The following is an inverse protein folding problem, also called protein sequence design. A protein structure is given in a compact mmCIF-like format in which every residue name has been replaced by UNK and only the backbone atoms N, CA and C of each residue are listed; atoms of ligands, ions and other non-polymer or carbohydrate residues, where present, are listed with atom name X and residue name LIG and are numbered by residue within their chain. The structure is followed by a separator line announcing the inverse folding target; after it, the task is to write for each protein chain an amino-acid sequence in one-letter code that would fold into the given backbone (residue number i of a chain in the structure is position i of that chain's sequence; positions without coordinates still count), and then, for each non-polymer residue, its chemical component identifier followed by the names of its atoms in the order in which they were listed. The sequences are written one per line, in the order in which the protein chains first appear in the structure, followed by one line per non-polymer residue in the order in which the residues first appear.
data_IF_434277799067
#
_entry.id   IF_434277799067
#
_cell.length_a   1.000
_cell.length_b   1.000
_cell.length_c   1.000
_cell.angle_alpha   90.00
_cell.angle_beta   90.00
_cell.angle_gamma   90.00
#
_symmetry.space_group_name_H-M   'P 1'
#
loop_
_entity.id
_entity.type
_entity.pdbx_description
1 polymer ?
#
# COMPACT_ATOMS: atom_id res chain seq x y z
N UNK A 1 2.18 3.75 -16.35
CA UNK A 1 1.12 2.85 -16.23
C UNK A 1 0.94 1.88 -17.80
N UNK A 2 -0.20 2.79 -19.04
CA UNK A 2 -0.04 1.74 -20.20
C UNK A 2 1.26 1.74 -20.84
N UNK A 3 2.43 2.34 -21.00
CA UNK A 3 3.32 2.51 -21.55
C UNK A 3 3.95 1.21 -20.80
N UNK A 4 3.97 0.45 -19.76
CA UNK A 4 5.10 0.06 -19.30
C UNK A 4 4.56 -1.47 -19.32
N UNK A 5 2.83 -1.20 -19.29
CA UNK A 5 1.90 -2.67 -19.28
C UNK A 5 2.24 -3.36 -21.04
N UNK A 6 2.14 -2.37 -22.11
CA UNK A 6 2.33 -2.65 -23.14
C UNK A 6 4.00 -3.05 -23.18
N UNK A 7 4.59 -2.60 -23.36
CA UNK A 7 5.99 -3.30 -23.39
C UNK A 7 6.77 -4.36 -22.79
N UNK A 8 6.18 -4.33 -21.13
CA UNK A 8 6.36 -5.45 -20.31
C UNK A 8 5.86 -6.77 -19.99
N UNK A 9 4.65 -5.95 -20.31
CA UNK A 9 3.79 -6.80 -20.45
C UNK A 9 3.58 -7.62 -18.56
N UNK A 10 2.00 -8.13 -18.41
CA UNK A 10 1.89 -8.70 -17.50
C UNK A 10 2.18 -10.46 -17.43
N UNK A 11 2.37 -10.63 -15.89
CA UNK A 11 2.19 -11.86 -15.89
C UNK A 11 1.02 -12.81 -16.23
N UNK A 12 1.11 -14.20 -17.64
CA UNK A 12 0.18 -14.92 -17.00
C UNK A 12 -1.13 -15.09 -16.31
N UNK A 13 -1.91 -15.21 -16.69
CA UNK A 13 -3.23 -15.20 -15.41
C UNK A 13 -3.28 -13.83 -15.04
N UNK A 14 -2.37 -12.56 -14.62
CA UNK A 14 -2.44 -11.43 -14.46
C UNK A 14 -3.01 -10.96 -15.26
N UNK A 15 -4.33 -10.30 -14.74
CA UNK A 15 -5.26 -9.33 -16.37
C UNK A 15 -4.90 -7.96 -16.18
N UNK A 16 -4.19 -7.30 -14.92
CA UNK A 16 -4.03 -5.96 -14.70
C UNK A 16 -2.95 -5.93 -13.97
N UNK A 17 -2.02 -4.97 -13.47
CA UNK A 17 -0.94 -4.71 -13.14
C UNK A 17 -1.76 -4.07 -11.83
N UNK A 18 -1.30 -3.77 -10.62
CA UNK A 18 -1.91 -2.49 -9.19
C UNK A 18 -0.56 -2.37 -8.55
N UNK A 19 -0.68 -0.60 -8.42
CA UNK A 19 0.26 0.25 -7.72
C UNK A 19 -0.26 -0.75 -6.01
N UNK A 20 1.12 -1.18 -5.72
CA UNK A 20 1.11 -1.14 -4.11
C UNK A 20 2.16 -0.41 -2.99
N UNK A 21 1.96 0.16 -1.97
CA UNK A 21 2.66 1.06 -1.61
C UNK A 21 2.06 0.17 0.23
N UNK A 22 3.97 0.09 0.66
CA UNK A 22 3.54 -0.28 2.63
C UNK A 22 3.41 0.98 3.03
N UNK A 23 2.35 1.14 3.48
CA UNK A 23 1.41 2.14 4.62
C UNK A 23 2.17 2.18 5.91
N UNK A 24 2.61 3.17 6.23
CA UNK A 24 3.08 3.54 8.20
C UNK A 24 2.48 2.98 8.99
N UNK A 25 2.81 1.77 9.87
CA UNK A 25 2.11 1.66 10.89
C UNK A 25 2.79 1.36 12.04
N UNK A 26 2.30 1.10 12.98
CA UNK A 26 3.20 0.93 14.28
C UNK A 26 4.64 -0.32 14.14
N UNK A 27 4.29 -0.88 13.13
CA UNK A 27 4.45 -2.33 13.03
C UNK A 27 5.17 -2.16 11.82
N UNK A 28 4.95 -1.36 10.87
CA UNK A 28 5.49 -1.18 9.53
C UNK A 28 4.66 -2.59 8.30
N UNK A 29 4.34 -2.94 8.30
CA UNK A 29 3.54 -4.38 8.04
C UNK A 29 2.41 -4.08 6.79
N UNK A 30 1.85 -3.04 6.89
CA UNK A 30 0.37 -3.64 5.78
C UNK A 30 0.64 -2.49 4.36
N UNK A 31 0.60 -3.85 3.19
CA UNK A 31 1.05 -3.31 1.58
C UNK A 31 -0.71 -3.21 1.60
N UNK A 32 -0.88 -1.83 0.79
CA UNK A 32 -2.42 -1.99 0.22
C UNK A 32 -2.31 -1.81 -1.10
N UNK A 33 -3.36 -2.32 -1.60
CA UNK A 33 -3.50 -2.66 -3.17
C UNK A 33 -5.07 -1.90 -3.43
N UNK A 34 -5.21 -1.88 -4.94
CA UNK A 34 -4.62 -0.64 -5.53
C UNK A 34 -4.52 0.43 -4.89
N UNK A 35 -3.47 1.38 -5.28
CA UNK A 35 -3.45 2.85 -4.83
C UNK A 35 -3.88 3.40 -6.00
N UNK A 36 -4.80 3.30 -7.26
CA UNK A 36 -4.94 4.02 -8.51
C UNK A 36 -4.27 3.81 -9.76
N UNK A 37 -4.02 2.23 -9.80
CA UNK A 37 -3.52 1.97 -11.45
C UNK A 37 -4.97 1.40 -11.73
N UNK A 38 -5.99 0.91 -11.56
CA UNK A 38 -7.35 0.74 -11.81
C UNK A 38 -8.89 1.15 -10.90
N UNK A 39 -8.75 2.10 -11.65
CA UNK A 39 -10.25 3.02 -11.49
C UNK A 39 -11.39 2.10 -10.88
N UNK A 40 -11.42 1.15 -11.75
CA UNK A 40 -12.72 0.55 -11.76
C UNK A 40 -12.38 -1.28 -11.77
N UNK A 41 -12.77 -2.16 -11.25
CA UNK A 41 -12.09 -3.57 -10.74
C UNK A 41 -13.31 -4.67 -10.62
N UNK A 42 -13.22 -6.12 -11.14
CA UNK A 42 -13.77 -6.76 -10.70
C UNK A 42 -13.67 -7.31 -9.81
N UNK A 43 -14.54 -8.15 -9.43
CA UNK A 43 -14.31 -9.22 -8.37
C UNK A 43 -13.42 -9.94 -8.38
N UNK A 44 -12.77 -10.64 -9.49
CA UNK A 44 -11.74 -11.27 -9.90
C UNK A 44 -10.42 -10.33 -10.43
N UNK A 45 -10.22 -9.12 -10.40
CA UNK A 45 -9.65 -8.46 -10.59
C UNK A 45 -8.87 -8.42 -9.19
N UNK A 46 -9.72 -7.86 -8.21
CA UNK A 46 -9.73 -7.69 -6.29
C UNK A 46 -9.13 -9.01 -5.52
N UNK A 47 -9.48 -10.51 -6.53
CA UNK A 47 -8.97 -12.00 -6.26
C UNK A 47 -7.24 -11.83 -6.60
N UNK A 48 -7.00 -11.46 -7.22
CA UNK A 48 -5.55 -11.44 -8.49
C UNK A 48 -4.84 -10.42 -7.65
N UNK A 49 -5.59 -8.98 -7.01
CA UNK A 49 -4.61 -8.34 -6.36
C UNK A 49 -4.49 -9.03 -5.00
N UNK A 50 -5.20 -9.59 -4.58
CA UNK A 50 -4.92 -10.68 -2.55
C UNK A 50 -3.99 -11.53 -3.21
N UNK A 51 -3.85 -12.62 -4.23
CA UNK A 51 -2.71 -13.07 -4.34
C UNK A 51 -1.51 -12.82 -5.08
N UNK A 52 -1.11 -11.85 -5.63
CA UNK A 52 0.19 -10.81 -6.01
C UNK A 52 0.22 -9.82 -4.25
N UNK A 53 -0.90 -9.68 -3.82
CA UNK A 53 -0.14 -8.85 -2.38
C UNK A 53 0.65 -10.20 -1.43
N UNK A 54 -0.25 -11.30 -1.51
CA UNK A 54 0.00 -12.01 -0.60
C UNK A 54 1.32 -13.17 -0.82
N UNK A 55 1.67 -13.02 -2.28
CA UNK A 55 2.98 -12.80 -2.88
C UNK A 55 4.30 -12.43 -2.77
N UNK A 56 3.84 -11.31 -2.67
CA UNK A 56 4.67 -9.96 -2.59
C UNK A 56 5.08 -9.84 -1.02
N UNK A 57 4.48 -10.15 0.17
CA UNK A 57 4.74 -10.07 1.30
C UNK A 57 5.67 -11.22 2.00
N UNK A 58 4.91 -12.50 1.50
CA UNK A 58 6.09 -13.45 1.28
C UNK A 58 7.37 -13.69 0.86
N UNK A 59 7.64 -12.99 -0.09
CA UNK A 59 8.70 -12.84 -1.22
C UNK A 59 9.57 -12.02 -0.04
N UNK A 60 9.05 -10.60 0.24
CA UNK A 60 9.73 -10.11 0.65
C UNK A 60 10.10 -9.65 2.16
N UNK A 61 9.26 -10.21 2.69
CA UNK A 61 9.36 -10.04 4.36
C UNK A 61 9.68 -11.28 5.11
N UNK A 62 9.57 -12.85 4.14
CA UNK A 62 9.64 -14.19 4.47
C UNK A 62 8.70 -14.89 5.41
N UNK A 63 7.33 -13.91 5.57
CA UNK A 63 6.17 -14.55 6.29
C UNK A 63 5.30 -15.60 5.48
N UNK A 64 5.30 -16.66 6.34
CA UNK A 64 4.44 -17.61 5.47
C UNK A 64 2.96 -17.03 5.95
N UNK A 65 1.50 -17.53 5.53
CA UNK A 65 0.69 -16.82 5.03
C UNK A 65 0.16 -15.71 5.43
N UNK A 66 0.74 -14.52 4.59
CA UNK A 66 0.35 -13.61 5.19
C UNK A 66 -1.00 -12.71 5.16
N UNK A 67 -1.66 -12.01 6.01
CA UNK A 67 -2.67 -12.18 6.10
C UNK A 67 -3.63 -11.54 5.30
N UNK A 68 -4.90 -11.71 4.35
CA UNK A 68 -5.03 -10.83 3.46
C UNK A 68 -6.41 -10.30 3.58
N UNK A 69 -6.91 -8.90 3.75
CA UNK A 69 -8.19 -8.20 3.94
C UNK A 69 -8.55 -7.58 2.67
N UNK A 70 -10.20 -7.69 2.31
CA UNK A 70 -10.49 -6.56 1.52
C UNK A 70 -11.05 -5.41 2.42
N UNK A 71 -10.61 -4.36 1.47
CA UNK A 71 -10.82 -2.71 1.96
C UNK A 71 -12.60 -2.66 2.27
N UNK A 72 -13.31 -2.28 2.86
CA UNK A 72 -15.10 -2.17 2.92
C UNK A 72 -15.54 -1.05 3.51
N UNK A 73 -16.93 -0.43 3.65
CA UNK A 73 -17.43 0.01 4.38
C UNK A 73 -17.83 -0.44 5.85
N UNK A 74 -17.34 -1.34 5.98
CA UNK A 74 -17.90 -2.01 7.28
C UNK A 74 -17.06 -3.57 7.25
N UNK A 75 -16.99 -3.80 8.44
CA UNK A 75 -16.49 -5.07 9.25
C UNK A 75 -17.85 -6.15 8.40
N UNK A 76 -19.39 -6.10 8.55
CA UNK A 76 -19.80 -7.33 7.90
C UNK A 76 -20.14 -7.39 6.85
N UNK A 77 -20.56 -8.84 6.49
CA UNK A 77 -20.65 -9.03 5.08
C UNK A 77 -21.51 -9.13 4.05
N UNK A 78 -22.52 -7.94 4.96
CA UNK A 78 -23.85 -7.84 4.27
C UNK A 78 -23.24 -6.18 3.29
N UNK A 79 -22.41 -6.02 3.83
CA UNK A 79 -21.45 -4.13 3.65
C UNK A 79 -21.16 -3.93 2.29
N UNK A 80 -20.92 -3.15 1.36
CA UNK A 80 -20.26 -3.32 0.35
C UNK A 80 -21.08 -2.91 -0.47
N UNK A 81 -20.07 -3.13 -1.73
CA UNK A 81 -20.57 -3.38 -3.35
C UNK A 81 -20.77 -4.70 -3.59
N UNK A 82 -21.34 -5.26 -4.78
CA UNK A 82 -21.03 -6.50 -5.31
C UNK A 82 -19.98 -7.06 -5.60
N UNK A 83 -19.41 -6.08 -6.27
CA UNK A 83 -17.50 -6.36 -6.48
C UNK A 83 -17.11 -7.21 -5.59
N UNK A 84 -16.81 -6.37 -4.27
CA UNK A 84 -16.18 -6.96 -2.95
C UNK A 84 -16.62 -7.95 -2.22
N UNK A 85 -17.83 -7.92 -2.63
CA UNK A 85 -18.74 -9.29 -1.58
C UNK A 85 -18.27 -10.45 -2.75
N UNK A 86 -18.61 -10.68 -3.82
CA UNK A 86 -17.92 -11.59 -5.03
C UNK A 86 -16.74 -12.00 -4.66
N UNK A 87 -16.09 -11.47 -4.69
CA UNK A 87 -14.37 -10.98 -4.54
C UNK A 87 -13.99 -12.15 -2.62
N UNK A 88 -14.90 -11.33 -1.81
CA UNK A 88 -14.74 -11.96 -0.39
C UNK A 88 -15.47 -13.67 -0.78
N UNK A 89 -16.35 -14.22 -1.50
CA UNK A 89 -16.64 -15.38 -1.36
C UNK A 89 -15.49 -16.00 -2.42
N UNK A 90 -15.04 -15.39 -3.51
CA UNK A 90 -13.41 -16.14 -4.23
C UNK A 90 -12.48 -16.18 -2.98
N UNK A 91 -12.34 -15.58 -2.46
CA UNK A 91 -11.35 -15.20 -1.19
C UNK A 91 -11.02 -16.03 -0.38
N UNK A 92 -12.42 -16.46 0.57
CA UNK A 92 -12.82 -17.31 1.48
C UNK A 92 -12.84 -18.71 0.85
N UNK A 93 -13.34 -19.50 -0.45
CA UNK A 93 -12.84 -20.62 -0.95
C UNK A 93 -11.52 -20.32 -1.40
N UNK A 94 -10.26 -20.05 -1.59
CA UNK A 94 -9.40 -20.05 -2.08
C UNK A 94 -8.20 -20.53 -0.63
N UNK A 95 -7.72 -21.90 -0.71
CA UNK A 95 -7.12 -22.36 1.04
C UNK A 95 -5.90 -21.65 0.10
N UNK A 96 -5.47 -20.71 -0.48
CA UNK A 96 -4.54 -20.54 -0.86
C UNK A 96 -3.53 -18.97 -0.48
N UNK A 97 -4.81 -18.54 -0.07
CA UNK A 97 -4.60 -17.07 0.44
C UNK A 97 -4.87 -17.09 2.41
N UNK A 98 -4.32 -16.99 3.09
CA UNK A 98 -4.92 -16.08 4.37
C UNK A 98 -5.73 -15.43 4.19
N UNK A 99 -7.24 -15.45 4.11
CA UNK A 99 -7.87 -14.56 3.85
C UNK A 99 -8.74 -14.31 5.54
N UNK A 100 -8.34 -13.03 5.72
CA UNK A 100 -9.44 -12.89 7.62
C UNK A 100 -10.51 -11.92 7.58
N UNK A 101 -11.28 -11.71 6.00
CA UNK A 101 -12.23 -11.04 5.67
C UNK A 101 -12.11 -9.02 5.72
N UNK A 102 -12.89 -8.77 5.51
CA UNK A 102 -13.16 -7.05 5.85
C UNK A 102 -12.53 -6.49 6.74
N UNK A 103 -11.48 -5.22 6.36
CA UNK A 103 -11.48 -4.30 7.62
C UNK A 103 -11.68 -2.39 6.33
N UNK A 104 -11.79 -1.49 7.48
CA UNK A 104 -12.17 -0.49 7.22
C UNK A 104 -11.11 0.75 7.01
N UNK A 105 -11.18 1.88 6.35
CA UNK A 105 -10.42 3.20 6.04
C UNK A 105 -9.73 3.22 7.10
N UNK A 106 -9.84 2.88 8.14
CA UNK A 106 -8.87 3.31 9.26
C UNK A 106 -8.04 2.17 9.51
N UNK A 107 -8.20 0.99 9.27
CA UNK A 107 -7.34 -0.04 10.30
C UNK A 107 -6.31 -0.40 9.07
N UNK A 108 -5.88 0.22 7.92
CA UNK A 108 -4.64 0.54 6.86
C UNK A 108 -3.73 1.03 7.87
N UNK A 109 -3.84 1.83 8.75
CA UNK A 109 -2.96 2.44 9.35
C UNK A 109 -2.70 1.40 11.02
N UNK A 110 -3.35 0.29 11.40
CA UNK A 110 -3.12 -0.30 12.38
C UNK A 110 -2.61 -1.55 12.46
N UNK A 111 -2.36 -2.26 10.92
CA UNK A 111 -1.82 -3.54 10.99
C UNK A 111 -2.77 -4.46 11.33
N UNK A 112 -3.93 -4.38 11.46
CA UNK A 112 -4.94 -5.91 11.25
C UNK A 112 -4.84 -6.76 10.26
N UNK A 113 -4.21 -6.38 9.07
CA UNK A 113 -3.70 -6.70 8.07
C UNK A 113 -2.28 -7.07 7.31
N UNK A 114 -1.94 -7.77 6.52
CA UNK A 114 -0.59 -7.53 5.97
C UNK A 114 -0.98 -6.97 4.58
N UNK A 115 -1.68 -7.41 4.44
CA UNK A 115 -2.27 -6.99 2.89
C UNK A 115 -3.74 -6.69 2.84
N UNK A 116 -3.97 -5.81 2.58
CA UNK A 116 -5.47 -4.62 2.19
C UNK A 116 -5.87 -4.15 1.02
N UNK A 117 -6.28 -5.16 0.46
CA UNK A 117 -7.13 -4.96 -1.06
C UNK A 117 -8.50 -3.81 -1.15
N UNK A 118 -8.21 -3.50 -2.45
CA UNK A 118 -9.13 -2.63 -2.90
C UNK A 118 -8.98 -2.14 -4.36
N UNK A 119 -10.12 -1.54 -4.65
CA UNK A 119 -10.03 -1.21 -6.23
C UNK A 119 -9.40 0.69 -6.40
N UNK A 120 -8.47 0.86 -7.21
CA UNK A 120 -8.00 1.88 -6.90
C UNK A 120 -8.36 3.35 -6.82
N UNK A 121 -9.43 3.57 -6.95
CA UNK A 121 -10.25 4.73 -6.49
C UNK A 121 -10.43 5.22 -5.46
N UNK A 122 -10.61 3.77 -4.46
CA UNK A 122 -11.14 3.91 -2.87
C UNK A 122 -10.08 4.04 -2.00
N UNK A 123 -9.03 3.16 -2.77
CA UNK A 123 -7.45 2.86 -2.27
C UNK A 123 -6.89 4.27 -2.20
N UNK A 124 -6.95 4.81 -3.27
CA UNK A 124 -6.47 6.21 -3.54
C UNK A 124 -7.03 7.15 -2.62
N UNK A 125 -8.13 7.60 -2.63
CA UNK A 125 -8.83 8.35 -1.98
C UNK A 125 -8.89 7.55 -0.47
N UNK A 126 -8.28 6.65 -0.16
CA UNK A 126 -8.08 6.38 1.30
C UNK A 126 -6.94 6.91 1.86
N UNK A 127 -5.64 6.79 1.23
CA UNK A 127 -4.26 6.72 1.21
C UNK A 127 -4.19 8.82 1.42
N UNK A 128 -4.84 9.23 0.34
CA UNK A 128 -4.69 10.29 0.13
C UNK A 128 -5.68 11.52 1.44
N UNK A 129 -6.38 11.10 1.64
CA UNK A 129 -7.35 11.28 3.24
C UNK A 129 -6.12 11.40 4.26
N UNK A 130 -5.94 10.04 4.61
CA UNK A 130 -4.48 9.57 5.46
C UNK A 130 -3.67 10.70 5.59
N UNK A 131 -2.93 10.54 4.41
CA UNK A 131 -1.56 11.66 3.91
C UNK A 131 -2.40 13.38 4.02
N UNK A 132 -3.33 13.86 4.19
CA UNK A 132 -3.90 15.12 4.60
C UNK A 132 -3.76 15.07 6.08
N UNK A 133 -5.14 14.16 6.47
CA UNK A 133 -4.26 13.92 8.24
C UNK A 133 -3.26 14.31 9.32
N UNK A 134 -2.53 13.08 8.00
CA UNK A 134 -0.98 13.42 8.96
C UNK A 134 -0.04 15.02 8.62
N UNK A 135 -0.40 15.75 7.36
CA UNK A 135 -0.27 17.18 7.05
C UNK A 135 -0.74 17.81 7.96
N UNK A 136 -1.90 17.94 8.45
CA UNK A 136 -2.66 18.77 9.10
C UNK A 136 -2.57 18.61 10.59
N UNK A 137 -2.09 17.25 11.08
CA UNK A 137 -1.57 17.21 12.48
C UNK A 137 -0.02 17.56 12.36
N UNK A 138 0.96 17.76 11.52
CA UNK A 138 1.84 18.14 11.74
C UNK A 138 2.07 19.58 11.48
N UNK A 139 1.21 20.35 10.73
CA UNK A 139 0.73 21.41 10.85
C UNK A 139 0.40 22.22 12.06
N UNK A 140 -0.36 21.54 13.04
CA UNK A 140 -0.87 21.82 14.17
C UNK A 140 0.17 21.86 15.12
N UNK A 141 0.83 20.94 14.94
CA UNK A 141 1.89 20.56 16.62
C UNK A 141 3.13 21.89 16.03
N UNK A 142 3.71 22.06 14.80
CA UNK A 142 4.05 23.07 14.50
C UNK A 142 3.79 24.27 14.85
N UNK A 143 2.40 24.45 14.62
CA UNK A 143 2.08 25.66 15.35
C UNK A 143 1.61 26.02 16.02
N UNK A 144 1.56 25.23 17.20
CA UNK A 144 1.76 25.07 18.93
C UNK A 144 2.97 25.36 19.29
N UNK A 145 4.40 25.03 19.12
CA UNK A 145 5.65 25.02 19.19
C UNK A 145 5.77 26.69 18.71
N UNK A 146 5.45 27.08 17.71
CA UNK A 146 5.70 28.65 17.19
C UNK A 146 4.70 29.59 18.24
N UNK A 147 3.90 29.78 18.61
CA UNK A 147 2.99 30.56 19.36
C UNK A 147 3.27 31.54 20.42
N UNK A 148 4.81 31.26 21.24
CA UNK A 148 5.20 32.07 22.18
C UNK A 148 6.55 31.56 22.38
N UNK A 149 7.42 32.65 22.85
CA UNK A 149 8.99 32.04 23.38
C UNK A 149 8.61 30.88 24.51
N UNK A 150 8.17 31.13 25.38
CA UNK A 150 8.04 29.18 26.31
C UNK A 150 7.95 28.26 25.18
N UNK A 151 6.77 28.34 24.49
CA UNK A 151 6.44 27.02 23.52
C UNK A 151 7.49 26.74 23.09
N UNK A 152 8.47 27.75 22.42
CA UNK A 152 9.62 27.76 21.02
C UNK A 152 10.60 26.87 22.12
N UNK A 153 10.93 27.05 23.70
CA UNK A 153 12.21 27.02 24.35
C UNK A 153 11.74 25.00 24.60
N UNK A 154 10.29 25.06 25.09
CA UNK A 154 9.63 23.67 24.80
C UNK A 154 9.71 23.09 23.77
N UNK A 155 9.46 23.91 22.44
CA UNK A 155 9.94 23.06 21.06
C UNK A 155 11.18 22.58 20.77
N UNK A 156 12.13 23.53 21.03
CA UNK A 156 13.47 22.90 20.94
C UNK A 156 14.29 21.62 21.68
N UNK A 157 13.78 21.69 23.05
CA UNK A 157 13.73 20.49 23.82
C UNK A 157 13.51 18.87 23.18
N UNK A 158 12.07 19.35 22.75
CA UNK A 158 11.24 18.32 21.70
C UNK A 158 11.41 17.86 20.32
N UNK A 159 12.30 18.75 19.91
CA UNK A 159 12.52 18.68 18.60
C UNK A 159 13.27 17.38 18.12
N UNK A 160 14.41 16.70 18.87
CA UNK A 160 14.88 15.58 18.27
C UNK A 160 13.66 14.00 18.02
N UNK A 161 12.88 14.50 18.98
CA UNK A 161 11.88 13.15 19.07
C UNK A 161 10.53 14.04 18.07
N UNK A 162 10.14 15.30 17.42
CA UNK A 162 9.27 15.94 16.71
C UNK A 162 10.18 14.94 15.53
N UNK A 163 11.05 15.51 15.16
CA UNK A 163 12.06 14.91 13.89
C UNK A 163 11.92 13.37 13.55
N UNK A 164 11.78 12.65 14.72
CA UNK A 164 11.85 10.82 14.45
C UNK A 164 10.63 10.70 14.42
N UNK A 165 9.24 11.33 14.77
CA UNK A 165 7.94 11.19 14.69
C UNK A 165 7.65 11.93 13.41
N UNK A 166 8.27 13.30 12.57
CA UNK A 166 7.96 13.35 11.21
C UNK A 166 8.25 12.53 9.91
N UNK A 167 9.28 11.80 10.97
CA UNK A 167 10.46 11.14 9.76
C UNK A 167 9.30 9.42 9.65
N UNK A 168 8.88 9.15 10.70
CA UNK A 168 7.75 7.90 10.40
C UNK A 168 6.31 8.24 9.45
N UNK A 169 5.94 9.40 9.88
CA UNK A 169 4.80 9.48 9.03
C UNK A 169 4.73 10.44 7.55
N UNK A 170 5.78 10.98 7.63
CA UNK A 170 5.98 12.05 6.47
C UNK A 170 5.75 11.42 4.96
N UNK A 171 4.65 12.12 3.98
CA UNK A 171 4.38 10.94 3.11
C UNK A 171 5.84 11.23 1.81
N UNK A 172 6.37 12.31 2.19
CA UNK A 172 7.42 12.73 0.60
C UNK A 172 8.14 11.53 1.42
N UNK A 173 8.66 11.04 2.40
CA UNK A 173 9.84 10.19 2.40
C UNK A 173 9.60 8.39 2.17
N UNK A 174 8.61 8.88 1.73
CA UNK A 174 7.80 7.69 1.69
C UNK A 174 6.81 7.46 -0.28
N UNK A 175 7.89 7.94 -0.82
CA UNK A 175 7.52 8.11 -2.20
C UNK A 175 8.33 6.88 -2.92
N UNK A 176 7.24 6.42 -3.97
CA UNK A 176 7.96 5.20 -4.43
C UNK A 176 6.81 3.96 -4.84
N UNK A 177 5.75 3.70 -5.14
CA UNK A 177 4.68 2.92 -4.94
C UNK A 177 5.34 1.76 -6.39
N UNK A 178 5.36 0.22 -6.08
CA UNK A 178 5.80 -0.38 -6.91
C UNK A 178 4.72 -0.79 -7.48
N UNK A 179 4.86 -1.06 -9.04
CA UNK A 179 3.53 -1.96 -9.84
C UNK A 179 3.76 -3.00 -10.10
N UNK A 180 3.03 -3.75 -8.93
CA UNK A 180 3.15 -5.32 -9.36
C UNK A 180 2.33 -6.12 -10.41
N UNK A 181 2.62 -7.19 -10.90
CA UNK A 181 1.73 -7.59 -11.77
C UNK A 181 2.29 -7.93 -13.26
N UNK A 182 3.58 -7.09 -13.60
CA UNK A 182 4.30 -6.90 -14.14
C UNK A 182 5.05 -7.88 -14.50
N UNK A 183 6.13 -7.80 -16.08
CA UNK A 183 6.95 -8.81 -15.52
C UNK A 183 8.31 -8.33 -15.23
N UNK A 184 9.03 -6.85 -15.30
CA UNK A 184 10.27 -6.00 -14.63
C UNK A 184 9.25 -4.96 -13.40
N UNK A 185 10.28 -4.51 -12.69
CA UNK A 185 10.31 -3.54 -11.61
C UNK A 185 9.97 -2.34 -12.42
N UNK A 186 9.20 -1.89 -12.17
CA UNK A 186 8.38 -0.39 -12.11
C UNK A 186 7.89 0.39 -11.18
N UNK A 187 8.71 1.52 -10.98
CA UNK A 187 8.08 1.85 -9.93
C UNK A 187 8.08 3.75 -10.29
N UNK A 188 6.14 3.62 -9.38
CA UNK A 188 5.52 5.08 -9.55
C UNK A 188 5.98 6.19 -8.93
N UNK A 189 6.54 7.29 -9.02
CA UNK A 189 6.98 8.65 -8.37
C UNK A 189 5.66 9.66 -8.26
N UNK A 190 5.43 10.21 -7.49
CA UNK A 190 4.32 11.21 -7.44
C UNK A 190 5.06 12.25 -8.43
N UNK A 191 4.02 12.55 -9.51
CA UNK A 191 4.66 14.13 -9.87
C UNK A 191 5.24 15.36 -9.64
N UNK A 192 4.92 15.50 -8.22
CA UNK A 192 5.16 16.64 -7.53
C UNK A 192 6.28 16.29 -6.40
N UNK A 193 7.10 15.31 -6.87
CA UNK A 193 8.17 14.66 -5.65
C UNK A 193 9.08 16.01 -5.68
N UNK A 194 9.39 16.07 -4.50
CA UNK A 194 10.85 16.66 -4.04
C UNK A 194 12.25 16.18 -3.93
N UNK A 195 13.35 16.32 -4.61
CA UNK A 195 14.35 15.62 -4.36
C UNK A 195 14.51 14.57 -3.53
N UNK A 196 14.16 14.79 -2.33
CA UNK A 196 13.83 13.75 -1.18
C UNK A 196 12.99 12.31 -1.53
N UNK A 197 12.09 12.84 -1.90
CA UNK A 197 10.75 12.00 -2.56
C UNK A 197 11.59 11.28 -3.80
N UNK A 198 11.87 11.94 -4.67
CA UNK A 198 12.47 11.21 -6.23
C UNK A 198 13.49 10.09 -5.46
N UNK A 199 14.37 10.67 -4.59
CA UNK A 199 15.35 9.56 -3.76
C UNK A 199 14.68 8.47 -3.38
N UNK A 200 13.60 8.22 -2.33
CA UNK A 200 13.36 7.79 -1.69
C UNK A 200 12.68 6.28 -3.42
N UNK A 201 11.94 6.70 -4.04
CA UNK A 201 11.38 5.97 -5.37
C UNK A 201 12.43 5.86 -5.93
N UNK A 202 13.90 6.01 -6.21
CA UNK A 202 15.05 5.35 -6.60
C UNK A 202 15.71 3.95 -5.69
N UNK A 203 15.20 4.50 -4.38
CA UNK A 203 16.27 3.58 -3.83
C UNK A 203 15.34 2.14 -3.61
N UNK A 204 14.13 2.59 -3.79
CA UNK A 204 12.75 1.40 -3.65
C UNK A 204 13.12 1.23 -5.30
N UNK A 205 13.67 1.73 -6.36
CA UNK A 205 13.50 0.70 -7.40
C UNK A 205 15.01 -0.20 -8.02
N UNK A 206 15.88 0.05 -7.36
CA UNK A 206 17.08 -0.64 -6.82
C UNK A 206 17.23 -1.57 -5.87
N UNK A 207 15.81 -1.73 -4.53
CA UNK A 207 15.69 -2.41 -4.00
C UNK A 207 15.00 -3.91 -4.70
N UNK A 208 14.33 -3.15 -5.64
CA UNK A 208 13.38 -4.23 -5.96
C UNK A 208 13.62 -4.79 -7.21
N UNK A 209 14.61 -4.21 -7.77
CA UNK A 209 15.26 -4.44 -9.23
C UNK A 209 16.48 -5.47 -8.52
N UNK A 210 17.25 -5.49 -7.27
CA UNK A 210 18.58 -6.58 -6.63
C UNK A 210 17.26 -7.70 -6.39
N UNK A 211 16.43 -7.18 -5.88
CA UNK A 211 15.77 -8.86 -5.23
C UNK A 211 15.20 -9.29 -5.70
N UNK A 212 14.87 -9.01 -7.61
CA UNK A 212 14.00 -9.57 -8.58
C UNK A 212 12.79 -10.14 -7.95
N UNK A 213 12.26 -8.94 -7.20
CA UNK A 213 10.61 -8.63 -6.87
C UNK A 213 9.51 -9.35 -7.91
N UNK A 214 9.73 -8.96 -9.33
CA UNK A 214 8.51 -9.30 -10.11
C UNK A 214 8.80 -11.10 -10.14
N UNK A 215 10.11 -11.33 -10.50
CA UNK A 215 10.75 -12.65 -10.70
C UNK A 215 9.94 -13.81 -9.21
N UNK A 216 9.99 -13.28 -8.21
CA UNK A 216 9.48 -13.74 -6.87
C UNK A 216 8.24 -14.07 -6.68
N UNK A 217 7.51 -12.82 -7.05
CA UNK A 217 6.29 -12.66 -7.16
C UNK A 217 5.59 -13.64 -8.25
N UNK A 218 5.94 -13.97 -9.63
CA UNK A 218 5.60 -14.82 -10.63
C UNK A 218 5.91 -15.83 -10.43
N UNK A 219 6.54 -16.06 -9.45
CA UNK A 219 7.03 -17.72 -9.55
C UNK A 219 6.41 -18.39 -8.34
N UNK A 220 5.05 -17.28 -7.59
CA UNK A 220 4.69 -17.80 -6.64
C UNK A 220 3.79 -18.04 -7.12
N UNK A 221 2.93 -16.57 -7.89
CA UNK A 221 1.90 -16.82 -8.50
C UNK A 221 1.49 -18.15 -9.44
N UNK A 222 2.46 -18.89 -9.88
CA UNK A 222 2.36 -20.06 -10.76
C UNK A 222 2.62 -21.41 -9.70
N UNK A 223 2.40 -21.11 -8.35
CA UNK A 223 1.97 -22.05 -7.95
C UNK A 223 0.58 -21.67 -6.64
N UNK A 224 0.01 -20.46 -7.14
CA UNK A 224 -1.04 -20.42 -6.69
C UNK A 224 -2.13 -20.47 -7.50
N UNK A 225 -2.17 -20.51 -9.25
CA UNK A 225 -2.99 -20.45 -9.90
C UNK A 225 -2.87 -22.01 -10.52
#
# INVERSE_FOLDING_TARGET
MLLARSILKTHPGVDRPAIVKRIPSPKNRCYVLDLGANVDCTAEHLYQFALMGSALVEALEGKPEPRVALLNVGEEEIKGNEQVRLASRMLAECESVNYIGYVEGGDIFKTIADVVVCDGFVGNVALKAGEGVVELMIGMVKSMFNRNWYSRLVGYAALPMLRKLRDLVDPSRHNGASLIGLQATVIKSHGNAQETGFLSALEQAIFEAQKGVPEMINSRLDELI
#
